data_IF_028913546887
#
_entry.id   IF_028913546887
#
_cell.length_a   1.000
_cell.length_b   1.000
_cell.length_c   1.000
_cell.angle_alpha   90.00
_cell.angle_beta   90.00
_cell.angle_gamma   90.00
#
_symmetry.space_group_name_H-M   'P 1'
#
loop_
_entity.id
_entity.type
_entity.pdbx_description
1 polymer ?
#
# COMPACT_ATOMS: atom_id res chain seq x y z
N UNK A 1 -2.38 -11.95 -2.19
CA UNK A 1 -3.11 -11.60 -1.46
C UNK A 1 -4.51 -11.31 -1.77
N UNK A 2 -5.39 -11.67 -0.81
CA UNK A 2 -6.73 -11.03 -1.50
C UNK A 2 -7.32 -9.52 -0.88
N UNK A 3 -7.39 -8.96 -1.50
CA UNK A 3 -8.02 -7.37 -0.90
C UNK A 3 -9.60 -7.55 -0.39
N UNK A 4 -9.38 -6.97 1.17
CA UNK A 4 -10.13 -6.83 1.85
C UNK A 4 -11.31 -6.02 1.66
N UNK A 5 -11.54 -5.64 0.23
CA UNK A 5 -12.66 -5.00 -0.34
C UNK A 5 -12.74 -5.78 -1.58
N UNK A 6 -13.73 -6.60 -1.64
CA UNK A 6 -14.46 -7.25 -3.12
C UNK A 6 -14.69 -5.99 -3.70
N UNK A 7 -13.59 -5.80 -4.83
CA UNK A 7 -13.41 -5.03 -5.98
C UNK A 7 -14.68 -4.88 -6.59
N UNK A 8 -15.49 -6.04 -6.39
CA UNK A 8 -16.99 -5.81 -7.05
C UNK A 8 -18.14 -4.74 -6.60
N UNK A 9 -17.92 -4.32 -5.35
CA UNK A 9 -18.53 -3.02 -4.54
C UNK A 9 -17.78 -1.87 -4.93
N UNK A 10 -16.80 -1.47 -5.18
CA UNK A 10 -16.12 -0.13 -5.20
C UNK A 10 -17.18 0.45 -5.87
N UNK A 11 -17.24 1.58 -5.48
CA UNK A 11 -18.66 2.95 -6.53
C UNK A 11 -17.08 3.27 -7.12
N UNK A 12 -17.40 3.61 -8.56
CA UNK A 12 -16.67 4.35 -9.72
C UNK A 12 -16.34 6.09 -8.63
N UNK A 13 -15.59 6.48 -8.24
CA UNK A 13 -15.29 7.88 -7.45
C UNK A 13 -14.89 7.74 -6.00
N UNK A 14 -15.19 6.28 -5.27
CA UNK A 14 -14.77 6.32 -4.27
C UNK A 14 -13.62 6.21 -3.31
N UNK A 15 -12.75 6.11 -4.25
CA UNK A 15 -11.50 5.93 -4.32
C UNK A 15 -10.72 7.30 -4.78
N UNK A 16 -9.84 8.35 -4.42
CA UNK A 16 -9.67 9.87 -4.81
C UNK A 16 -7.78 8.79 -5.45
N UNK A 17 -7.31 7.46 -4.99
CA UNK A 17 -6.09 7.19 -5.02
C UNK A 17 -6.43 5.33 -4.83
N UNK A 18 -5.94 4.69 -5.76
CA UNK A 18 -5.48 2.84 -5.32
C UNK A 18 -4.68 3.09 -6.23
N UNK A 19 -3.63 2.21 -5.55
CA UNK A 19 -2.38 1.26 -5.78
C UNK A 19 -1.82 -0.06 -5.42
N UNK A 20 -1.89 -0.98 -6.20
CA UNK A 20 -1.25 -2.09 -6.37
C UNK A 20 0.01 -2.44 -6.33
N UNK A 21 0.98 -3.31 -5.95
CA UNK A 21 2.82 -2.81 -5.96
C UNK A 21 3.18 -4.35 -5.42
N UNK A 22 4.03 -5.21 -5.96
CA UNK A 22 4.67 -6.30 -5.19
C UNK A 22 5.65 -5.52 -4.80
N UNK A 23 6.19 -6.00 -3.81
CA UNK A 23 7.61 -5.48 -2.80
C UNK A 23 8.37 -6.47 -2.90
N UNK A 24 9.64 -6.12 -3.44
CA UNK A 24 10.89 -7.22 -3.28
C UNK A 24 11.95 -7.10 -1.77
N UNK A 25 12.18 -7.89 -1.67
CA UNK A 25 13.52 -8.14 -0.22
C UNK A 25 14.16 -7.85 -0.86
N UNK A 26 15.47 -7.70 0.49
CA UNK A 26 16.59 -7.77 0.19
C UNK A 26 17.73 -8.73 -0.85
N UNK A 27 17.02 -9.60 -1.01
CA UNK A 27 16.97 -11.17 -1.93
C UNK A 27 17.03 -10.93 -3.39
N UNK A 28 15.87 -9.89 -3.58
CA UNK A 28 14.99 -9.71 -5.06
C UNK A 28 14.42 -10.12 -5.22
N UNK A 29 14.02 -10.94 -4.42
CA UNK A 29 12.62 -11.82 -4.62
C UNK A 29 11.26 -11.06 -4.06
N UNK A 30 10.30 -11.35 -5.19
CA UNK A 30 9.36 -10.25 -5.02
C UNK A 30 7.73 -11.25 -4.33
N UNK A 31 8.26 -11.17 -2.72
CA UNK A 31 7.21 -12.14 -2.07
C UNK A 31 6.31 -11.13 -1.33
N UNK A 32 6.86 -9.98 -1.24
CA UNK A 32 5.88 -9.35 -0.40
C UNK A 32 4.65 -8.52 -1.89
N UNK A 33 3.61 -7.71 -1.90
CA UNK A 33 2.51 -6.99 -1.96
C UNK A 33 2.17 -6.16 -0.72
N UNK A 34 1.38 -4.89 -1.79
CA UNK A 34 1.12 -3.77 -1.01
C UNK A 34 -0.04 -3.48 -1.50
N UNK A 35 -1.43 -2.79 -1.09
CA UNK A 35 -1.85 -2.14 -1.64
C UNK A 35 -2.38 -1.29 -1.07
N UNK A 36 -2.65 0.23 -1.62
CA UNK A 36 -2.68 1.11 -0.63
C UNK A 36 -4.12 2.00 -1.62
N UNK A 37 -5.09 2.58 -0.55
CA UNK A 37 -5.70 2.98 -1.22
C UNK A 37 -6.35 4.59 -0.25
N UNK A 38 -7.13 5.80 -0.92
CA UNK A 38 -7.29 6.27 -0.21
C UNK A 38 -8.71 6.91 -0.67
N UNK A 39 -9.63 7.49 0.53
CA UNK A 39 -11.17 7.39 0.11
C UNK A 39 -10.95 8.99 -0.28
N UNK A 40 -12.13 9.37 -1.55
CA UNK A 40 -12.11 10.73 -1.45
C UNK A 40 -12.83 11.54 -0.14
N UNK A 41 -12.15 12.64 -0.17
CA UNK A 41 -12.70 13.42 1.38
C UNK A 41 -11.78 13.06 2.39
N UNK A 42 -11.26 11.93 2.44
CA UNK A 42 -10.56 11.46 3.45
C UNK A 42 -8.87 11.69 3.55
N UNK A 43 -8.33 12.41 4.61
CA UNK A 43 -6.54 12.63 4.23
C UNK A 43 -6.23 11.50 4.55
N UNK A 44 -6.36 10.12 5.65
CA UNK A 44 -5.74 9.59 5.78
C UNK A 44 -5.63 7.78 4.70
N UNK A 45 -4.47 7.64 4.09
CA UNK A 45 -4.93 6.33 3.25
C UNK A 45 -4.60 5.28 4.05
N UNK A 46 -5.49 3.97 3.67
CA UNK A 46 -5.72 2.76 4.12
C UNK A 46 -4.87 1.87 3.02
N UNK A 47 -3.57 1.21 4.07
CA UNK A 47 -3.09 0.29 3.39
C UNK A 47 -3.31 -1.01 3.66
N UNK A 48 -2.75 -2.47 2.71
CA UNK A 48 -2.55 -3.64 3.40
C UNK A 48 -1.10 -4.46 2.90
N UNK A 49 0.02 -4.93 3.57
CA UNK A 49 1.01 -5.02 3.29
C UNK A 49 1.14 -6.32 3.56
N UNK A 50 1.71 -7.16 2.60
CA UNK A 50 2.27 -8.32 2.75
C UNK A 50 3.84 -7.95 3.16
N UNK A 51 4.64 -8.29 4.41
CA UNK A 51 5.55 -8.12 4.55
C UNK A 51 6.53 -8.79 3.74
N UNK A 52 7.52 -8.48 2.62
CA UNK A 52 8.76 -9.11 1.91
C UNK A 52 9.28 -9.88 3.31
N UNK A 53 9.42 -9.36 4.59
CA UNK A 53 10.92 -10.13 4.74
C UNK A 53 9.98 -11.37 6.20
N UNK A 54 8.62 -11.53 6.60
CA UNK A 54 8.41 -12.56 6.85
C UNK A 54 6.73 -12.86 6.73
N UNK A 55 6.66 -12.55 5.60
CA UNK A 55 5.06 -12.88 4.76
C UNK A 55 4.29 -12.54 5.52
N UNK A 56 3.72 -11.85 6.52
CA UNK A 56 2.89 -11.77 7.42
C UNK A 56 1.80 -10.66 6.84
N UNK A 57 0.54 -10.56 6.66
CA UNK A 57 -0.04 -9.63 6.07
C UNK A 57 -0.45 -8.94 7.31
N UNK A 58 -0.46 -7.58 7.18
CA UNK A 58 -0.84 -5.91 7.85
C UNK A 58 -1.81 -5.37 7.21
N UNK A 59 -2.51 -4.72 8.02
CA UNK A 59 -3.39 -3.87 7.26
C UNK A 59 -3.31 -2.25 8.23
N UNK A 60 -3.53 -1.11 7.99
CA UNK A 60 -3.45 -0.51 8.79
C UNK A 60 -3.66 1.14 7.92
N UNK A 61 -3.85 2.38 8.72
CA UNK A 61 -3.71 3.69 8.02
C UNK A 61 -2.74 4.51 8.05
N UNK A 62 -2.30 5.11 7.36
CA UNK A 62 -0.98 6.37 7.59
C UNK A 62 -1.79 7.67 6.52
N UNK A 63 -1.07 8.20 7.11
CA UNK A 63 -0.94 9.78 6.18
C UNK A 63 0.61 9.84 5.46
N UNK A 64 0.60 9.58 4.24
CA UNK A 64 1.27 9.23 3.51
C UNK A 64 2.12 11.32 3.06
N UNK A 65 2.37 11.83 4.11
CA UNK A 65 2.91 13.42 3.91
C UNK A 65 4.28 13.62 3.64
N UNK A 66 5.42 12.77 3.75
CA UNK A 66 6.19 13.03 3.09
C UNK A 66 7.31 12.05 2.85
N UNK A 67 7.98 11.67 1.59
CA UNK A 67 8.56 10.76 0.99
C UNK A 67 10.06 10.62 1.30
N UNK A 68 10.66 9.60 1.96
CA UNK A 68 10.04 8.46 1.12
C UNK A 68 9.09 7.55 2.27
N UNK A 69 8.12 6.55 1.62
CA UNK A 69 6.84 6.15 2.55
C UNK A 69 7.19 5.13 3.03
N UNK A 70 7.89 5.12 4.15
CA UNK A 70 7.57 3.92 4.75
C UNK A 70 6.60 3.58 5.98
N UNK A 71 6.16 2.48 5.81
CA UNK A 71 5.52 1.10 6.45
C UNK A 71 6.37 0.36 7.71
N UNK A 72 5.93 0.71 8.94
CA UNK A 72 6.64 -0.53 9.67
C UNK A 72 5.69 -2.00 9.98
N UNK A 73 6.36 -3.02 9.35
CA UNK A 73 5.48 -4.26 9.50
C UNK A 73 5.60 -4.48 11.42
N UNK A 74 4.04 -4.64 11.84
CA UNK A 74 4.15 -4.93 13.45
C UNK A 74 4.68 -6.65 13.94
N UNK A 75 4.57 -7.21 12.78
CA UNK A 75 5.07 -8.13 13.34
C UNK A 75 6.77 -8.90 13.12
N UNK A 76 7.75 -8.31 12.60
CA UNK A 76 8.84 -8.36 12.44
C UNK A 76 9.55 -6.90 12.89
N UNK A 77 8.94 -5.98 13.16
CA UNK A 77 9.68 -4.52 12.88
C UNK A 77 10.07 -3.93 11.85
N UNK A 78 10.59 -4.61 11.03
CA UNK A 78 11.56 -4.10 9.81
C UNK A 78 11.00 -3.20 9.25
N UNK A 79 11.40 -1.88 8.98
CA UNK A 79 10.98 -0.56 7.75
C UNK A 79 10.68 -1.10 6.23
N UNK A 80 9.55 -1.05 6.01
CA UNK A 80 9.75 -1.42 4.35
C UNK A 80 9.17 -0.10 3.93
N UNK A 81 10.22 0.05 3.10
CA UNK A 81 10.64 1.32 2.17
C UNK A 81 9.88 1.02 0.44
N UNK A 82 9.21 2.39 0.65
CA UNK A 82 8.46 2.50 -1.15
C UNK A 82 8.62 3.70 -1.62
N UNK A 83 9.45 3.21 -2.69
CA UNK A 83 10.32 4.29 -3.72
C UNK A 83 9.80 5.34 -4.39
N UNK A 84 8.64 4.54 -4.62
CA UNK A 84 7.25 5.70 -5.39
C UNK A 84 5.89 4.85 -4.94
N UNK A 85 5.12 5.96 -4.30
CA UNK A 85 4.00 5.80 -4.60
C UNK A 85 3.61 6.91 -6.62
N UNK A 86 3.63 6.13 -7.30
CA UNK A 86 3.57 6.79 -8.44
C UNK A 86 2.10 7.72 -8.38
N UNK A 87 2.86 8.64 -8.51
CA UNK A 87 1.78 10.33 -8.82
C UNK A 87 0.69 9.38 -9.82
N UNK A 88 -0.28 9.41 -9.27
CA UNK A 88 -1.86 9.78 -10.21
C UNK A 88 -1.61 10.93 -11.15
N UNK A 89 -2.05 11.29 -12.02
CA UNK A 89 -2.40 12.19 -12.68
C UNK A 89 -0.61 12.42 -13.49
N UNK A 90 -0.41 11.95 -14.44
CA UNK A 90 0.36 12.60 -15.56
C UNK A 90 -1.08 13.12 -16.44
N UNK A 91 -0.70 14.37 -16.74
CA UNK A 91 -1.66 15.21 -17.08
C UNK A 91 -1.37 14.71 -18.72
N UNK A 92 -2.23 14.04 -19.74
CA UNK A 92 -1.94 14.30 -21.21
C UNK A 92 -3.72 14.69 -21.66
#
# INVERSE_FOLDING_TARGET
>A
MKLPFDMKNIKPGEFAYLTKRKLENKQKEIEGEIVVWRKQGNEESEFVVKCPFCLEESSGKTVFTKRPYRIRCPVCNKSITLSKLTKSAKKR
#
